data_IF_285712545003
#
_entry.id   IF_285712545003
#
_cell.length_a   1.000
_cell.length_b   1.000
_cell.length_c   1.000
_cell.angle_alpha   90.00
_cell.angle_beta   90.00
_cell.angle_gamma   90.00
#
_symmetry.space_group_name_H-M   'P 1'
#
loop_
_entity.id
_entity.type
_entity.pdbx_description
1 polymer ?
#
# COMPACT_ATOMS: atom_id res chain seq x y z
N UNK A 1 -30.06 21.94 51.52
CA UNK A 1 -30.58 20.85 51.32
C UNK A 1 -29.26 20.12 50.37
N UNK A 2 -28.61 19.27 50.29
CA UNK A 2 -27.79 19.06 51.25
C UNK A 2 -28.02 17.70 51.66
N UNK A 3 -27.96 16.60 51.14
CA UNK A 3 -27.88 15.10 51.25
C UNK A 3 -26.85 14.84 50.63
N UNK A 4 -25.87 13.62 50.38
CA UNK A 4 -25.10 13.32 51.07
C UNK A 4 -25.77 11.82 50.61
N UNK A 5 -25.14 11.11 50.00
CA UNK A 5 -24.89 9.29 50.21
C UNK A 5 -23.12 9.19 50.08
N UNK A 6 -22.85 8.16 50.86
CA UNK A 6 -21.29 8.22 50.69
C UNK A 6 -21.58 6.73 51.47
N UNK A 7 -20.26 6.04 50.87
CA UNK A 7 -19.66 4.46 50.82
C UNK A 7 -20.30 3.49 49.99
N UNK A 8 -19.55 2.04 49.84
CA UNK A 8 -18.52 1.43 50.65
C UNK A 8 -17.42 1.74 49.56
N UNK A 9 -16.11 1.46 50.23
CA UNK A 9 -14.85 0.99 50.17
C UNK A 9 -14.75 -0.69 50.10
N UNK A 10 -14.07 -0.89 49.15
CA UNK A 10 -13.91 -2.54 49.30
C UNK A 10 -12.72 -3.17 48.20
N UNK A 11 -11.16 -3.26 48.69
CA UNK A 11 -9.80 -3.36 48.51
C UNK A 11 -10.38 -5.44 47.60
N UNK A 12 -9.76 -5.17 46.62
CA UNK A 12 -8.80 -6.52 46.77
C UNK A 12 -7.69 -6.50 45.89
N UNK A 13 -6.68 -6.37 46.11
CA UNK A 13 -4.88 -6.49 45.20
C UNK A 13 -5.64 -8.08 44.60
N UNK A 14 -5.28 -8.08 43.34
CA UNK A 14 -5.30 -9.31 42.03
C UNK A 14 -4.23 -8.87 41.14
N UNK A 15 -3.35 -10.23 41.03
CA UNK A 15 -2.37 -9.70 40.12
C UNK A 15 -3.08 -9.73 38.97
N UNK A 16 -2.09 -8.47 37.79
CA UNK A 16 -2.25 -8.60 36.28
C UNK A 16 -1.41 -9.78 35.79
N UNK A 17 -2.31 -10.85 35.87
CA UNK A 17 -1.53 -11.45 34.45
C UNK A 17 -2.11 -11.37 33.21
N UNK A 18 -1.20 -11.13 32.26
CA UNK A 18 -1.69 -10.76 30.89
C UNK A 18 -2.18 -12.08 30.51
N UNK A 19 -3.92 -12.13 30.25
CA UNK A 19 -4.71 -13.09 29.74
C UNK A 19 -5.07 -11.90 28.44
N UNK A 20 -4.75 -12.75 27.69
CA UNK A 20 -4.88 -12.43 26.15
C UNK A 20 -6.11 -12.99 25.95
N UNK A 21 -7.54 -12.81 26.15
CA UNK A 21 -9.03 -12.92 25.65
C UNK A 21 -9.15 -13.31 24.37
N UNK A 22 -8.56 -14.53 24.42
CA UNK A 22 -9.21 -14.82 22.85
C UNK A 22 -10.42 -14.48 22.36
N UNK A 23 -11.06 -13.17 21.72
CA UNK A 23 -12.04 -12.82 21.31
C UNK A 23 -12.73 -13.62 20.54
N UNK A 24 -14.56 -14.67 20.44
CA UNK A 24 -14.65 -15.70 19.45
C UNK A 24 -15.24 -15.06 18.89
N UNK A 25 -14.78 -14.24 17.92
CA UNK A 25 -16.02 -13.50 16.84
C UNK A 25 -14.84 -13.39 15.57
N UNK A 26 -14.19 -14.74 15.22
CA UNK A 26 -13.61 -14.65 13.59
C UNK A 26 -14.57 -15.17 12.65
N UNK A 27 -14.06 -14.68 11.36
CA UNK A 27 -15.30 -15.01 10.64
C UNK A 27 -14.97 -16.36 9.90
N UNK A 28 -16.25 -17.32 9.95
CA UNK A 28 -15.82 -18.85 9.38
C UNK A 28 -14.78 -18.79 8.70
N UNK A 29 -13.82 -19.03 8.79
CA UNK A 29 -12.35 -19.15 7.91
C UNK A 29 -12.73 -20.27 6.80
N UNK A 30 -11.82 -19.45 5.54
CA UNK A 30 -11.51 -20.57 4.14
C UNK A 30 -10.72 -21.31 5.06
N UNK A 31 -11.16 -22.84 5.19
CA UNK A 31 -11.06 -23.99 5.73
C UNK A 31 -9.79 -24.34 5.19
N UNK A 32 -8.64 -23.71 5.55
CA UNK A 32 -6.90 -24.61 5.06
C UNK A 32 -6.96 -25.77 5.74
N UNK A 33 -6.19 -26.37 4.41
CA UNK A 33 -6.25 -27.84 4.67
C UNK A 33 -4.88 -27.99 5.48
N UNK A 34 -5.47 -28.69 7.07
CA UNK A 34 -3.96 -28.79 8.10
C UNK A 34 -2.90 -29.57 7.32
N UNK A 35 -2.02 -29.03 7.69
CA UNK A 35 -0.33 -29.10 7.72
C UNK A 35 -0.19 -28.48 5.64
N UNK A 36 -0.64 -27.91 5.22
CA UNK A 36 -1.08 -26.62 4.32
C UNK A 36 -0.38 -25.75 4.23
N UNK A 37 0.79 -25.32 3.75
CA UNK A 37 1.43 -23.67 3.64
C UNK A 37 0.06 -22.60 3.12
N UNK A 38 0.09 -21.66 3.71
CA UNK A 38 -0.45 -21.06 3.50
C UNK A 38 -0.05 -19.67 2.91
N UNK A 39 0.03 -18.74 1.74
CA UNK A 39 0.47 -17.55 1.93
C UNK A 39 0.36 -16.64 2.82
N UNK A 40 0.65 -15.61 3.45
CA UNK A 40 0.47 -14.45 4.56
C UNK A 40 1.76 -13.13 4.15
N UNK A 41 0.60 -12.13 4.35
CA UNK A 41 1.89 -10.46 4.15
C UNK A 41 2.56 -10.66 5.56
N UNK A 42 4.23 -10.37 4.87
CA UNK A 42 4.87 -9.85 6.01
C UNK A 42 4.38 -8.41 6.77
N UNK A 43 5.15 -8.00 7.79
CA UNK A 43 5.10 -6.80 7.81
C UNK A 43 6.10 -5.56 7.13
N UNK A 44 6.85 -6.18 6.57
CA UNK A 44 7.97 -5.70 5.33
C UNK A 44 7.20 -5.70 3.84
N UNK A 45 5.98 -6.23 3.83
CA UNK A 45 5.42 -6.15 2.54
C UNK A 45 5.84 -7.63 1.46
N UNK A 46 6.47 -8.58 1.92
CA UNK A 46 6.96 -9.45 1.83
C UNK A 46 6.19 -10.57 1.39
N UNK A 47 5.87 -11.37 0.71
CA UNK A 47 4.83 -12.68 0.56
C UNK A 47 5.80 -13.51 1.82
N UNK A 48 5.25 -14.41 3.51
CA UNK A 48 5.76 -14.99 4.08
C UNK A 48 4.89 -16.43 3.76
N UNK A 49 5.03 -17.97 4.47
CA UNK A 49 4.31 -18.92 4.49
C UNK A 49 3.59 -18.77 5.95
N UNK A 50 2.45 -19.29 6.07
CA UNK A 50 1.97 -19.94 7.09
C UNK A 50 1.34 -21.35 7.57
N UNK A 51 1.74 -22.17 7.98
CA UNK A 51 1.26 -23.34 8.26
C UNK A 51 -0.24 -23.54 8.65
N UNK A 52 -1.36 -24.20 8.02
CA UNK A 52 -2.32 -24.20 8.80
C UNK A 52 -2.74 -25.15 9.72
N UNK A 53 -3.04 -24.96 10.74
CA UNK A 53 -2.99 -25.60 11.88
C UNK A 53 -4.57 -26.74 11.94
N UNK A 54 -4.23 -27.91 13.06
CA UNK A 54 -5.63 -28.57 13.01
C UNK A 54 -6.46 -27.80 13.17
N UNK A 55 -7.94 -27.49 12.30
CA UNK A 55 -9.05 -26.70 13.07
C UNK A 55 -9.41 -25.43 11.98
N UNK A 56 -8.62 -25.39 10.95
CA UNK A 56 -8.70 -24.53 9.83
C UNK A 56 -7.97 -23.30 10.62
N UNK A 57 -7.40 -23.12 11.69
CA UNK A 57 -6.64 -22.38 12.15
C UNK A 57 -5.41 -21.89 11.46
N UNK A 58 -5.19 -20.74 10.65
CA UNK A 58 -3.72 -19.66 10.06
C UNK A 58 -2.90 -19.85 11.13
N UNK A 59 -1.59 -20.84 11.16
CA UNK A 59 -0.84 -20.46 11.99
C UNK A 59 0.23 -19.20 12.22
N UNK A 60 1.19 -18.53 13.14
CA UNK A 60 2.12 -17.70 12.66
C UNK A 60 2.58 -17.45 11.31
N UNK A 61 2.42 -16.23 10.75
CA UNK A 61 3.44 -16.28 9.54
C UNK A 61 5.02 -16.15 9.48
N UNK A 62 5.87 -16.92 8.84
CA UNK A 62 6.90 -16.94 8.81
C UNK A 62 7.76 -16.49 7.64
N UNK A 63 8.37 -15.28 8.18
CA UNK A 63 8.46 -14.16 7.37
C UNK A 63 10.15 -14.79 7.08
N UNK A 64 10.71 -14.87 6.19
CA UNK A 64 12.25 -15.12 6.10
C UNK A 64 12.79 -13.70 6.00
N UNK A 65 14.03 -13.57 6.97
CA UNK A 65 14.42 -11.95 7.05
C UNK A 65 15.40 -12.34 5.43
N UNK A 66 14.98 -10.80 5.11
CA UNK A 66 15.90 -10.88 4.40
C UNK A 66 17.52 -11.34 3.87
N UNK A 67 17.67 -12.09 3.49
CA UNK A 67 19.38 -12.26 3.30
C UNK A 67 20.32 -11.58 2.37
N UNK A 68 20.61 -10.21 2.60
CA UNK A 68 21.24 -9.64 1.70
C UNK A 68 22.67 -10.99 1.49
N UNK A 69 22.73 -10.79 0.00
CA UNK A 69 23.64 -12.33 -0.39
C UNK A 69 23.81 -12.33 -2.05
N UNK A 70 24.16 -11.56 -2.67
CA UNK A 70 24.77 -11.36 -3.88
C UNK A 70 25.29 -12.04 -4.04
N UNK A 71 25.13 -13.32 -5.70
CA UNK A 71 26.30 -13.81 -6.10
C UNK A 71 26.03 -15.53 -6.63
N UNK A 72 25.58 -15.57 -7.67
CA UNK A 72 26.06 -16.26 -8.44
C UNK A 72 26.50 -17.87 -9.08
N UNK A 73 25.83 -18.41 -10.08
CA UNK A 73 27.02 -19.49 -10.95
C UNK A 73 27.09 -21.18 -11.11
N UNK A 74 26.27 -21.30 -11.75
CA UNK A 74 26.98 -22.43 -12.66
C UNK A 74 26.13 -23.08 -14.09
N UNK A 75 26.66 -22.96 -15.40
CA UNK A 75 27.85 -23.74 -15.76
C UNK A 75 27.79 -23.24 -17.22
N UNK A 76 29.10 -22.82 -18.08
CA UNK A 76 28.95 -23.21 -19.71
C UNK A 76 30.29 -22.51 -20.07
N UNK A 77 31.09 -23.38 -20.14
CA UNK A 77 32.82 -22.63 -20.55
C UNK A 77 33.09 -22.06 -22.23
N UNK A 78 33.66 -21.55 -22.54
CA UNK A 78 33.83 -21.33 -23.88
C UNK A 78 35.25 -20.44 -23.63
N UNK A 79 36.47 -20.62 -24.00
CA UNK A 79 38.00 -19.81 -24.14
C UNK A 79 37.85 -19.40 -25.27
N UNK A 80 38.74 -17.99 -25.91
CA UNK A 80 39.81 -17.94 -26.24
C UNK A 80 40.26 -16.75 -26.30
N UNK A 81 41.64 -15.90 -26.04
CA UNK A 81 42.23 -15.05 -26.55
C UNK A 81 41.85 -13.56 -26.50
N UNK A 82 42.81 -12.83 -25.93
CA UNK A 82 43.96 -12.37 -25.75
C UNK A 82 44.38 -10.91 -25.76
N UNK A 83 45.83 -10.67 -25.32
CA UNK A 83 46.45 -8.96 -25.33
C UNK A 83 45.55 -8.00 -24.30
N UNK A 84 46.22 -7.69 -23.56
CA UNK A 84 47.88 -7.08 -23.22
C UNK A 84 48.00 -5.68 -23.96
N UNK A 85 47.37 -4.87 -22.78
CA UNK A 85 47.64 -3.29 -23.18
C UNK A 85 47.90 -2.63 -21.53
N UNK A 86 49.70 -2.55 -21.49
CA UNK A 86 50.46 -2.35 -20.55
C UNK A 86 50.89 -1.00 -21.27
N UNK A 87 50.89 0.21 -20.57
CA UNK A 87 51.39 1.30 -20.60
C UNK A 87 50.01 2.60 -21.46
N UNK A 88 49.83 3.65 -20.80
CA UNK A 88 49.65 5.40 -21.28
C UNK A 88 48.30 5.24 -22.12
N UNK A 89 47.33 5.39 -21.59
CA UNK A 89 46.12 6.39 -22.11
C UNK A 89 45.37 5.22 -22.73
N UNK A 90 44.27 4.62 -21.49
CA UNK A 90 42.85 4.78 -22.62
C UNK A 90 41.94 5.67 -21.53
N UNK A 91 41.56 6.73 -22.38
CA UNK A 91 40.63 7.65 -22.33
C UNK A 91 38.90 6.53 -23.27
N UNK A 92 38.41 6.61 -22.56
CA UNK A 92 36.93 6.35 -23.21
C UNK A 92 36.34 6.31 -22.51
N UNK A 93 35.54 7.15 -21.63
CA UNK A 93 33.39 7.36 -22.18
C UNK A 93 32.61 6.49 -21.59
N UNK A 94 32.60 6.03 -20.25
CA UNK A 94 32.07 5.23 -19.93
C UNK A 94 31.65 5.75 -18.35
N UNK A 95 31.03 6.81 -18.56
CA UNK A 95 30.27 7.17 -16.94
C UNK A 95 29.04 6.16 -16.98
N UNK A 96 29.00 4.73 -16.53
CA UNK A 96 27.91 3.63 -16.01
C UNK A 96 27.26 4.76 -15.03
N UNK A 97 26.22 5.22 -15.24
CA UNK A 97 25.11 6.38 -14.87
C UNK A 97 25.24 5.26 -13.66
N UNK A 98 26.06 6.35 -12.24
CA UNK A 98 25.79 5.63 -11.00
C UNK A 98 23.71 6.15 -11.10
N UNK A 99 23.28 4.98 -11.04
CA UNK A 99 21.97 5.03 -10.34
C UNK A 99 22.02 6.41 -9.24
N UNK A 100 21.58 7.24 -9.94
CA UNK A 100 21.32 8.27 -8.43
C UNK A 100 20.46 7.68 -7.38
N UNK A 101 21.20 7.36 -6.74
CA UNK A 101 20.73 7.88 -5.13
C UNK A 101 19.82 8.86 -5.37
N UNK A 102 18.78 9.34 -6.15
CA UNK A 102 18.23 10.44 -5.49
C UNK A 102 18.08 11.39 -4.37
N UNK A 103 18.55 12.26 -4.37
CA UNK A 103 18.18 13.10 -3.28
C UNK A 103 17.17 12.62 -2.53
N UNK A 104 16.83 12.37 -2.06
CA UNK A 104 15.71 12.12 -1.21
C UNK A 104 15.26 13.38 -0.26
N UNK A 105 13.95 14.10 -1.64
CA UNK A 105 13.51 15.38 -1.95
C UNK A 105 12.79 15.83 -0.18
N UNK A 106 13.30 16.59 0.35
CA UNK A 106 12.33 17.51 1.69
C UNK A 106 11.12 17.72 1.10
N UNK A 107 10.73 17.73 0.02
CA UNK A 107 8.98 18.21 -0.40
C UNK A 107 8.44 16.30 -0.55
N UNK A 108 7.63 15.96 0.04
CA UNK A 108 6.76 14.74 -0.43
C UNK A 108 5.67 14.95 -1.46
N UNK A 109 4.79 15.77 -1.83
CA UNK A 109 4.61 16.17 -3.00
C UNK A 109 5.14 16.18 -4.16
N UNK A 110 5.86 16.02 -4.86
CA UNK A 110 6.20 15.54 -6.69
C UNK A 110 5.13 16.61 -7.40
N UNK A 111 4.03 16.38 -7.92
CA UNK A 111 2.81 16.49 -8.72
C UNK A 111 1.90 15.85 -8.93
N UNK A 112 1.31 16.30 -9.79
CA UNK A 112 -0.06 15.28 -10.19
C UNK A 112 -0.01 14.74 -11.92
N UNK A 113 -0.89 13.66 -12.19
CA UNK A 113 -1.39 13.13 -13.40
C UNK A 113 -2.82 13.34 -13.27
N UNK A 114 -2.92 14.01 -14.50
CA UNK A 114 -4.36 14.48 -15.10
C UNK A 114 -4.88 13.63 -15.60
N UNK A 115 -6.27 13.44 -15.41
CA UNK A 115 -7.48 12.66 -15.97
C UNK A 115 -6.87 11.19 -16.00
N UNK A 116 -6.83 10.57 -15.17
CA UNK A 116 -6.56 9.34 -15.20
C UNK A 116 -7.44 8.40 -14.90
N UNK A 117 -7.89 7.60 -15.94
CA UNK A 117 -9.26 6.62 -15.68
C UNK A 117 -9.20 5.38 -15.28
N UNK A 118 -9.95 4.32 -14.55
CA UNK A 118 -9.84 3.36 -14.09
C UNK A 118 -9.96 2.45 -15.20
N UNK A 119 -9.21 1.20 -15.85
CA UNK A 119 -8.07 0.75 -15.62
C UNK A 119 -7.07 2.21 -15.94
N UNK A 120 -5.80 2.12 -14.65
CA UNK A 120 -4.85 2.89 -14.79
C UNK A 120 -4.44 2.47 -16.22
N UNK A 121 -3.33 3.20 -17.19
CA UNK A 121 -2.90 2.86 -18.34
C UNK A 121 -1.67 4.06 -18.50
N UNK A 122 -0.77 3.67 -19.11
CA UNK A 122 0.33 4.78 -18.77
C UNK A 122 1.70 3.78 -19.99
N UNK A 123 1.82 4.18 -21.05
CA UNK A 123 3.01 3.57 -22.34
C UNK A 123 3.51 2.24 -22.10
N UNK A 124 2.13 1.41 -21.84
CA UNK A 124 2.15 0.03 -21.95
C UNK A 124 1.67 -0.78 -20.39
N UNK A 125 1.84 -0.57 -19.70
CA UNK A 125 2.26 -0.18 -18.13
C UNK A 125 0.59 -0.58 -17.84
N UNK A 126 -0.09 -1.43 -17.05
CA UNK A 126 -1.60 -1.02 -16.67
C UNK A 126 -1.45 -0.98 -14.80
N UNK A 127 -2.85 -0.84 -14.88
CA UNK A 127 -2.59 -0.65 -12.74
C UNK A 127 -2.06 0.30 -12.19
N UNK A 128 -1.50 -0.09 -10.96
CA UNK A 128 -0.50 0.93 -10.16
C UNK A 128 0.70 0.94 -10.71
N UNK A 129 1.51 -0.23 -11.65
CA UNK A 129 2.35 0.18 -12.68
C UNK A 129 2.26 1.31 -13.60
N UNK A 130 1.23 1.09 -14.22
CA UNK A 130 1.08 2.31 -14.81
C UNK A 130 1.08 3.75 -14.16
N UNK A 131 0.63 4.14 -13.04
CA UNK A 131 0.69 5.44 -11.95
C UNK A 131 1.97 5.31 -11.88
N UNK A 132 2.83 4.56 -11.59
CA UNK A 132 4.06 4.33 -11.11
C UNK A 132 4.92 5.15 -12.41
N UNK A 133 4.81 4.92 -13.25
CA UNK A 133 5.39 5.08 -14.34
C UNK A 133 5.28 6.64 -15.03
N UNK A 134 3.72 6.51 -14.87
CA UNK A 134 3.06 8.13 -14.84
C UNK A 134 3.87 9.44 -14.17
N UNK A 135 4.03 8.78 -13.05
CA UNK A 135 4.85 9.46 -12.04
C UNK A 135 6.18 9.96 -11.58
N UNK A 136 6.73 8.84 -12.80
CA UNK A 136 7.99 8.70 -13.20
C UNK A 136 8.39 9.94 -14.29
N UNK A 137 7.54 9.59 -15.09
CA UNK A 137 7.65 10.58 -16.58
C UNK A 137 7.25 12.35 -15.82
N UNK A 138 6.82 12.40 -14.53
CA UNK A 138 6.89 14.46 -14.26
C UNK A 138 8.06 14.21 -13.55
N UNK A 139 9.54 13.23 -13.41
CA UNK A 139 10.66 13.13 -12.12
C UNK A 139 10.09 13.03 -10.69
N UNK A 140 8.74 12.66 -10.59
CA UNK A 140 8.85 11.84 -9.35
C UNK A 140 9.05 10.34 -9.02
N UNK A 141 9.02 9.54 -7.95
CA UNK A 141 9.28 8.81 -7.89
C UNK A 141 8.03 7.44 -8.31
N UNK A 142 7.42 7.81 -7.10
CA UNK A 142 5.83 6.76 -7.60
C UNK A 142 4.36 7.45 -7.32
N UNK A 143 3.43 6.75 -7.33
CA UNK A 143 2.10 7.41 -7.03
C UNK A 143 1.79 7.12 -5.08
N UNK A 144 1.49 8.69 -4.70
CA UNK A 144 1.51 8.63 -3.89
C UNK A 144 0.59 7.80 -2.44
N UNK A 145 1.00 6.99 -1.89
CA UNK A 145 0.52 6.33 -0.34
C UNK A 145 -0.30 7.25 0.34
N UNK A 146 -1.52 6.85 0.92
CA UNK A 146 -2.67 7.50 1.59
C UNK A 146 -1.44 8.39 2.83
N UNK A 147 -0.59 7.76 3.52
CA UNK A 147 0.15 8.42 4.61
C UNK A 147 1.33 9.49 3.89
N UNK A 148 1.43 9.09 2.81
CA UNK A 148 2.30 10.15 2.08
C UNK A 148 1.58 11.40 1.63
N UNK A 149 0.30 10.68 1.54
CA UNK A 149 -0.51 12.19 1.13
C UNK A 149 -1.00 12.94 2.20
N UNK A 150 -1.05 12.18 3.12
CA UNK A 150 -1.59 12.77 5.30
C UNK A 150 -0.35 13.65 5.57
N UNK A 151 0.91 12.99 5.07
CA UNK A 151 2.25 14.39 5.46
C UNK A 151 2.38 14.94 4.86
N UNK A 152 2.18 15.12 3.23
CA UNK A 152 2.54 16.26 2.60
C UNK A 152 0.67 17.47 2.94
N UNK A 153 -0.22 16.74 3.45
CA UNK A 153 -1.39 17.84 4.11
C UNK A 153 -0.89 18.45 4.94
N UNK A 154 0.17 17.93 5.94
CA UNK A 154 0.11 18.56 7.07
C UNK A 154 1.53 19.39 7.21
N UNK A 155 2.13 19.24 6.07
CA UNK A 155 3.26 19.94 5.11
C UNK A 155 3.06 20.98 4.52
N UNK A 156 1.62 21.27 4.14
CA UNK A 156 0.92 22.68 3.44
C UNK A 156 1.69 22.56 1.62
N UNK A 157 2.28 20.85 1.24
CA UNK A 157 2.28 21.11 -0.06
C UNK A 157 1.47 21.35 -1.02
N UNK A 158 -0.07 21.22 -1.03
CA UNK A 158 -0.95 21.05 -1.51
C UNK A 158 -1.43 22.19 -1.94
N UNK A 159 -0.46 23.09 -2.21
CA UNK A 159 -0.86 24.96 -2.50
C UNK A 159 -1.67 24.85 -3.85
N UNK A 160 -2.40 25.36 -4.61
CA UNK A 160 -2.94 25.52 -5.41
C UNK A 160 -3.72 24.61 -6.26
N UNK A 161 -3.79 23.14 -5.39
CA UNK A 161 -4.85 22.41 -5.82
C UNK A 161 -6.13 22.21 -5.46
N UNK A 162 -6.73 23.00 -5.05
CA UNK A 162 -7.78 23.28 -5.03
C UNK A 162 -9.25 23.27 -5.76
N UNK A 163 -10.40 22.36 -5.84
CA UNK A 163 -10.88 21.80 -6.21
C UNK A 163 -10.76 20.19 -7.61
N UNK A 164 -8.86 20.31 -6.98
CA UNK A 164 -8.90 18.98 -7.87
C UNK A 164 -9.32 17.60 -6.71
N UNK A 165 -9.51 16.36 -7.87
CA UNK A 165 -9.91 15.54 -7.20
C UNK A 165 -8.80 14.63 -7.24
N UNK A 166 -8.15 13.16 -6.70
CA UNK A 166 -7.64 12.79 -7.10
C UNK A 166 -7.88 11.00 -6.44
N UNK A 167 -7.11 10.12 -7.46
CA UNK A 167 -6.89 8.30 -6.87
C UNK A 167 -6.84 8.40 -5.56
N UNK A 168 -6.84 7.57 -4.65
CA UNK A 168 -6.26 7.18 -2.95
C UNK A 168 -5.74 5.75 -3.45
N UNK A 169 -4.29 6.02 -3.16
CA UNK A 169 -3.97 4.52 -2.77
C UNK A 169 -3.11 4.30 -1.57
N UNK A 170 -4.06 3.26 -0.69
CA UNK A 170 -4.27 2.72 0.93
C UNK A 170 -3.34 1.79 1.23
N UNK A 171 -2.45 1.77 1.38
CA UNK A 171 -1.58 0.50 2.30
C UNK A 171 -1.87 0.10 3.48
N UNK A 172 -2.81 0.85 4.46
CA UNK A 172 -2.94 0.72 5.86
C UNK A 172 -4.56 0.79 6.87
N UNK A 173 -4.78 0.32 7.52
CA UNK A 173 -5.71 0.36 7.95
C UNK A 173 -6.03 1.54 8.65
N UNK A 174 -7.28 2.01 8.32
CA UNK A 174 -7.65 3.39 8.40
C UNK A 174 -9.04 3.31 9.07
N UNK A 175 -9.10 4.74 10.22
CA UNK A 175 -10.66 4.64 10.36
C UNK A 175 -11.80 5.42 10.10
N UNK A 176 -12.96 4.91 9.46
CA UNK A 176 -13.55 5.23 8.15
C UNK A 176 -15.18 5.04 9.40
N UNK A 177 -15.15 6.16 9.32
CA UNK A 177 -16.43 6.17 10.33
C UNK A 177 -16.82 5.32 11.47
N UNK A 178 -15.37 5.55 12.05
CA UNK A 178 -15.05 4.93 13.47
C UNK A 178 -15.45 3.12 13.27
N UNK A 179 -15.20 2.88 11.96
CA UNK A 179 -14.98 1.44 11.73
C UNK A 179 -13.67 0.95 10.90
N UNK A 180 -12.85 0.61 11.93
CA UNK A 180 -11.77 0.11 11.01
C UNK A 180 -11.74 -0.49 9.66
N UNK A 181 -11.31 0.02 9.05
CA UNK A 181 -11.18 -0.28 7.36
C UNK A 181 -9.61 -0.89 6.81
N UNK A 182 -9.71 -2.13 6.74
CA UNK A 182 -8.38 -2.35 5.81
C UNK A 182 -8.25 -1.91 4.52
N UNK A 183 -7.05 -1.97 4.19
CA UNK A 183 -7.41 -1.29 2.73
C UNK A 183 -7.04 -3.01 2.28
N UNK A 184 -8.23 -3.27 1.06
CA UNK A 184 -8.74 -4.34 0.33
C UNK A 184 -8.91 -4.02 -0.65
N UNK A 185 -9.20 -4.86 -1.72
CA UNK A 185 -9.23 -4.40 -2.84
C UNK A 185 -10.36 -3.83 -3.32
N UNK A 186 -11.42 -4.13 -2.55
CA UNK A 186 -12.87 -3.54 -2.50
C UNK A 186 -12.53 -1.83 -2.57
N UNK A 187 -11.40 -0.92 -2.05
CA UNK A 187 -11.23 0.23 -2.00
C UNK A 187 -10.02 0.84 -2.91
N UNK A 188 -9.56 0.12 -3.73
CA UNK A 188 -8.54 0.16 -5.01
C UNK A 188 -9.05 -0.23 -6.56
N UNK A 189 -10.17 -0.48 -6.76
CA UNK A 189 -10.65 -1.17 -8.07
C UNK A 189 -9.40 -2.38 -8.65
N UNK A 190 -9.61 -3.08 -7.47
CA UNK A 190 -8.42 -4.26 -7.98
C UNK A 190 -7.02 -3.40 -8.08
N UNK A 191 -6.68 -3.00 -7.53
CA UNK A 191 -4.80 -2.08 -7.65
C UNK A 191 -5.35 -1.45 -9.11
N UNK A 192 -6.11 -0.61 -9.51
CA UNK A 192 -6.62 0.22 -10.75
C UNK A 192 -6.41 -0.54 -12.15
N UNK A 193 -6.70 -2.05 -11.93
CA UNK A 193 -6.92 -2.71 -13.28
C UNK A 193 -8.07 -3.52 -13.56
N UNK A 194 -9.20 -2.79 -12.69
CA UNK A 194 -10.99 -2.87 -13.02
C UNK A 194 -11.55 -1.83 -13.14
N UNK A 195 -11.84 -1.83 -14.33
CA UNK A 195 -12.87 -0.56 -15.43
C UNK A 195 -14.14 -0.76 -15.03
N UNK A 196 -14.62 -1.65 -14.27
CA UNK A 196 -16.05 -2.70 -14.23
C UNK A 196 -17.02 -1.50 -13.41
N UNK A 197 -16.46 -1.47 -12.13
CA UNK A 197 -17.13 -1.04 -11.23
C UNK A 197 -17.94 -2.01 -10.55
N UNK A 198 -17.85 -3.04 -10.68
CA UNK A 198 -19.26 -3.98 -10.10
C UNK A 198 -18.61 -4.89 -8.94
N UNK A 199 -17.51 -4.79 -8.65
CA UNK A 199 -16.96 -5.70 -7.78
C UNK A 199 -15.91 -4.93 -6.77
N UNK A 200 -15.22 -4.01 -7.10
CA UNK A 200 -14.70 -3.73 -5.92
C UNK A 200 -15.08 -1.67 -6.08
N UNK A 201 -14.77 -1.10 -5.11
CA UNK A 201 -14.99 0.28 -5.37
C UNK A 201 -13.69 1.19 -5.70
N UNK A 202 -13.36 2.56 -5.55
CA UNK A 202 -12.02 3.18 -5.94
C UNK A 202 -12.23 4.10 -4.81
N UNK A 203 -11.39 4.60 -4.09
CA UNK A 203 -10.86 5.80 -3.06
C UNK A 203 -10.90 6.49 -3.66
N UNK A 204 -11.31 7.87 -3.16
CA UNK A 204 -10.44 9.21 -3.78
C UNK A 204 -10.61 10.63 -2.76
N UNK A 205 -10.07 11.35 -3.17
CA UNK A 205 -10.42 12.41 -2.31
C UNK A 205 -10.56 13.94 -3.20
N UNK A 206 -11.00 14.47 -2.33
CA UNK A 206 -10.65 15.95 -3.07
C UNK A 206 -10.39 17.30 -2.24
N UNK A 207 -9.42 18.58 -3.32
CA UNK A 207 -8.50 19.22 -2.43
C UNK A 207 -9.63 20.26 -2.16
N UNK A 208 -10.01 20.88 -0.90
CA UNK A 208 -11.09 21.76 -0.93
C UNK A 208 -10.50 23.01 -0.92
N UNK A 209 -10.70 24.50 -0.05
CA UNK A 209 -10.71 25.61 0.45
C UNK A 209 -10.20 25.33 1.70
N UNK A 210 -10.67 24.39 2.48
CA UNK A 210 -10.68 24.06 3.89
C UNK A 210 -9.87 22.98 3.85
N UNK A 211 -9.09 22.14 3.15
CA UNK A 211 -8.30 21.71 3.37
C UNK A 211 -8.74 19.61 2.76
N UNK A 212 -8.20 19.07 2.55
CA UNK A 212 -7.99 17.67 1.86
C UNK A 212 -9.30 16.60 2.46
N UNK A 213 -10.45 16.37 1.71
CA UNK A 213 -11.61 15.37 2.24
C UNK A 213 -11.53 14.06 1.21
N UNK A 214 -11.45 13.35 2.16
CA UNK A 214 -11.11 11.57 2.05
C UNK A 214 -12.27 10.75 1.59
N UNK A 215 -12.45 10.12 0.49
CA UNK A 215 -13.76 9.54 0.28
C UNK A 215 -13.13 7.77 0.14
N UNK A 216 -13.39 7.39 1.56
CA UNK A 216 -12.62 5.74 2.13
C UNK A 216 -13.97 4.79 1.78
N UNK A 217 -13.56 3.92 1.97
CA UNK A 217 -14.44 2.35 1.84
C UNK A 217 -14.52 2.03 2.81
N UNK A 218 -15.61 2.31 3.95
CA UNK A 218 -15.58 1.18 5.30
C UNK A 218 -15.66 -0.02 5.03
N UNK A 219 -15.91 -0.74 4.07
CA UNK A 219 -16.25 -2.43 4.09
C UNK A 219 -15.70 -2.82 2.31
N UNK A 220 -14.12 -2.98 2.63
CA UNK A 220 -13.27 -3.36 1.52
C UNK A 220 -13.41 -4.88 1.15
N UNK A 221 -14.33 -5.52 1.22
CA UNK A 221 -14.17 -7.01 1.30
C UNK A 221 -14.48 -6.94 -0.20
N UNK A 222 -13.54 -8.29 -0.76
CA UNK A 222 -14.21 -8.11 -2.56
C UNK A 222 -13.32 -10.23 -2.34
N UNK A 223 -14.80 -10.78 -2.90
CA UNK A 223 -14.42 -12.16 -3.71
C UNK A 223 -14.21 -12.53 -4.79
N UNK A 224 -14.79 -11.74 -5.50
CA UNK A 224 -15.04 -11.69 -7.02
C UNK A 224 -16.26 -11.77 -7.74
N UNK A 225 -17.25 -12.28 -6.44
CA UNK A 225 -18.53 -12.84 -7.24
C UNK A 225 -19.86 -11.93 -6.05
N UNK A 226 -19.58 -11.53 -5.15
CA UNK A 226 -20.19 -10.64 -4.21
C UNK A 226 -19.82 -9.37 -4.58
N UNK A 227 -20.91 -8.69 -5.08
CA UNK A 227 -21.31 -6.85 -5.47
C UNK A 227 -22.00 -6.50 -4.18
N UNK A 228 -22.40 -7.08 -3.00
CA UNK A 228 -23.22 -6.27 -1.36
C UNK A 228 -22.17 -5.64 -0.66
N UNK A 229 -21.13 -5.45 -1.37
CA UNK A 229 -20.02 -5.02 -0.29
C UNK A 229 -19.79 -3.38 -1.47
N UNK A 230 -20.30 -3.12 -2.53
CA UNK A 230 -19.60 -2.56 -3.67
C UNK A 230 -20.81 -1.36 -2.90
N UNK A 231 -20.10 -0.13 -3.26
CA UNK A 231 -20.95 1.12 -3.09
C UNK A 231 -20.81 2.03 -4.61
N UNK A 232 -20.89 1.70 -5.61
CA UNK A 232 -20.74 2.14 -6.87
C UNK A 232 -21.18 4.07 -6.96
N UNK A 233 -22.14 4.18 -6.05
CA UNK A 233 -22.70 5.43 -6.07
C UNK A 233 -21.08 6.46 -5.80
N UNK A 234 -20.89 6.29 -4.08
CA UNK A 234 -20.21 6.98 -3.69
C UNK A 234 -18.53 6.77 -4.26
N UNK A 235 -18.10 5.68 -4.55
CA UNK A 235 -16.68 5.37 -4.66
C UNK A 235 -16.70 4.76 -6.51
N UNK A 236 -17.01 5.09 -7.65
CA UNK A 236 -16.98 4.62 -8.42
C UNK A 236 -15.79 4.56 -9.13
N UNK A 237 -15.36 3.26 -9.91
CA UNK A 237 -14.24 3.03 -10.44
C UNK A 237 -14.15 3.48 -12.37
N UNK A 238 -15.31 3.34 -12.57
CA UNK A 238 -16.21 3.17 -14.32
C UNK A 238 -16.35 4.65 -14.74
N UNK A 239 -15.81 4.96 -15.54
CA UNK A 239 -16.07 6.08 -16.28
C UNK A 239 -15.54 7.48 -16.08
N UNK A 240 -14.97 7.44 -14.92
CA UNK A 240 -14.40 8.66 -14.17
C UNK A 240 -13.23 8.79 -14.52
N UNK A 241 -12.70 9.91 -13.86
CA UNK A 241 -11.30 10.71 -14.38
C UNK A 241 -11.20 11.10 -13.51
N UNK A 242 -9.94 10.68 -12.34
CA UNK A 242 -9.65 11.72 -11.25
C UNK A 242 -7.96 11.83 -11.69
N UNK A 243 -7.49 12.66 -10.89
CA UNK A 243 -5.77 12.75 -10.96
C UNK A 243 -4.87 11.03 -10.18
N UNK A 244 -3.71 11.29 -10.51
CA UNK A 244 -3.00 10.35 -9.75
C UNK A 244 -1.92 11.43 -8.79
N UNK A 245 -1.66 11.32 -7.84
CA UNK A 245 -1.07 12.47 -7.17
C UNK A 245 0.27 11.42 -6.82
N UNK A 246 1.83 12.11 -7.08
CA UNK A 246 3.25 11.64 -7.35
C UNK A 246 3.58 12.13 -6.42
N UNK A 247 4.54 11.23 -5.38
CA UNK A 247 5.15 11.74 -4.37
C UNK A 247 6.61 11.17 -4.75
N UNK A 248 7.81 11.95 -4.21
CA UNK A 248 9.44 11.51 -3.67
C UNK A 248 9.37 10.38 -2.83
N UNK A 249 10.47 9.49 -3.23
CA UNK A 249 11.08 8.91 -1.91
C UNK A 249 11.21 9.06 -0.69
N UNK A 250 10.41 8.65 0.37
CA UNK A 250 10.53 9.56 1.74
C UNK A 250 12.48 9.38 2.01
N UNK A 251 13.05 10.66 2.71
CA UNK A 251 13.99 10.52 3.44
C UNK A 251 13.81 9.86 4.83
#
# INVERSE_FOLDING_TARGET
MLERVTAILGCLLGAAACSVQAGDDGPQGTACTPGAPVSCSCLDGALGTAICQAGGVVGPCTCGAATDGSGASSSGSGSSGGSGCATDGCADSGASSSSESGDCSATIYAGKFDGMPVPWGFQGEMGLAAGNAACASLGADHVCEYQEVRAAEAADEFAGLVNTFAWVHRETIEDVEAVPSAPGPGGRCVDWTDGTGMFADGEWLEFTAQGVVYHLDADTFYDGLDSSHTDAMSLPCANIMRSVLCCNAAC
#
